data_IF_619363153764
#
_entry.id   IF_619363153764
#
_cell.length_a   1.000
_cell.length_b   1.000
_cell.length_c   1.000
_cell.angle_alpha   90.00
_cell.angle_beta   90.00
_cell.angle_gamma   90.00
#
_symmetry.space_group_name_H-M   'P 1'
#
loop_
_entity.id
_entity.type
_entity.pdbx_description
1 polymer ?
#
# COMPACT_ATOMS: atom_id res chain seq x y z
N UNK A 1 20.62 39.29 -3.42
CA UNK A 1 20.98 37.99 -3.56
C UNK A 1 19.77 37.49 -3.48
N UNK A 2 19.05 37.83 -4.34
CA UNK A 2 17.55 37.02 -4.34
C UNK A 2 17.28 36.57 -5.59
N UNK A 3 16.84 35.13 -5.52
CA UNK A 3 16.52 34.61 -6.89
C UNK A 3 17.31 33.26 -6.71
N UNK A 4 17.75 32.72 -5.77
CA UNK A 4 17.71 30.99 -6.23
C UNK A 4 16.28 30.89 -6.08
N UNK A 5 15.79 30.55 -7.09
CA UNK A 5 14.85 29.64 -7.40
C UNK A 5 13.73 29.02 -6.59
N UNK A 6 12.57 30.01 -6.15
CA UNK A 6 11.47 28.99 -4.86
C UNK A 6 11.18 27.48 -5.76
N UNK A 7 11.09 27.25 -7.18
CA UNK A 7 11.27 26.01 -7.44
C UNK A 7 12.13 25.27 -7.04
N UNK A 8 13.65 25.16 -6.91
CA UNK A 8 14.57 24.16 -7.00
C UNK A 8 14.32 23.95 -5.66
N UNK A 9 14.23 25.20 -4.41
CA UNK A 9 14.22 24.05 -2.85
C UNK A 9 12.80 23.38 -2.96
N UNK A 10 11.97 23.83 -3.88
CA UNK A 10 10.19 22.79 -3.84
C UNK A 10 11.11 21.66 -4.36
N UNK A 11 11.37 21.44 -5.43
CA UNK A 11 12.06 20.04 -5.76
C UNK A 11 12.90 18.95 -4.64
N UNK A 12 13.81 19.27 -4.19
CA UNK A 12 14.83 18.94 -3.16
C UNK A 12 13.40 18.45 -1.78
N UNK A 13 12.08 19.04 -1.37
CA UNK A 13 11.73 18.53 -0.64
C UNK A 13 10.52 17.43 -1.62
N UNK A 14 10.29 17.36 -2.91
CA UNK A 14 9.68 16.67 -3.15
C UNK A 14 10.40 15.37 -3.83
N UNK A 15 11.96 15.54 -3.60
CA UNK A 15 12.66 14.00 -3.58
C UNK A 15 12.75 13.49 -2.18
N UNK A 16 13.17 14.28 -1.30
CA UNK A 16 12.95 13.60 -0.18
C UNK A 16 11.48 13.20 0.52
N UNK A 17 10.42 14.19 0.57
CA UNK A 17 9.12 13.45 0.68
C UNK A 17 8.75 11.71 0.04
N UNK A 18 9.38 11.62 -1.21
CA UNK A 18 9.32 10.38 -2.25
C UNK A 18 10.12 9.31 -1.37
N UNK A 19 11.43 9.68 -0.98
CA UNK A 19 12.01 8.51 0.32
C UNK A 19 11.57 8.47 1.10
N UNK A 20 10.98 9.01 2.19
CA UNK A 20 10.21 8.73 3.14
C UNK A 20 8.68 7.95 2.97
N UNK A 21 8.19 8.06 2.17
CA UNK A 21 7.12 7.64 1.58
C UNK A 21 7.27 6.15 1.24
N UNK A 22 8.55 5.81 0.52
CA UNK A 22 9.04 4.24 -0.03
C UNK A 22 9.24 3.74 1.70
N UNK A 23 9.33 4.15 2.30
CA UNK A 23 10.01 3.69 3.93
C UNK A 23 8.88 3.20 4.51
N UNK A 24 7.99 4.34 4.36
CA UNK A 24 6.33 4.60 5.71
C UNK A 24 5.76 3.27 4.47
N UNK A 25 5.60 3.15 3.66
CA UNK A 25 4.82 2.24 2.85
C UNK A 25 5.38 0.59 2.81
N UNK A 26 6.71 0.45 2.75
CA UNK A 26 7.60 -0.30 3.08
C UNK A 26 6.72 -1.39 4.74
N UNK A 27 7.40 -0.35 5.45
CA UNK A 27 6.90 -0.53 6.95
C UNK A 27 5.30 -1.22 7.02
N UNK A 28 4.68 -0.23 6.61
CA UNK A 28 3.22 -0.35 6.45
C UNK A 28 2.31 -1.62 5.74
N UNK A 29 3.05 -2.39 4.93
CA UNK A 29 2.52 -3.46 3.89
C UNK A 29 2.99 -4.34 4.81
N UNK A 30 4.20 -4.23 5.28
CA UNK A 30 5.29 -5.65 5.88
C UNK A 30 4.36 -5.97 7.27
N UNK A 31 3.95 -4.96 8.28
CA UNK A 31 3.83 -4.96 9.36
C UNK A 31 1.91 -5.45 9.14
N UNK A 32 0.61 -5.36 8.46
CA UNK A 32 -0.32 -5.03 8.28
C UNK A 32 -0.79 -5.40 6.80
N UNK A 33 -0.36 -5.13 5.91
CA UNK A 33 -0.71 -4.76 4.79
C UNK A 33 -0.90 -6.23 3.82
N UNK A 34 -0.24 -6.80 4.20
CA UNK A 34 0.35 -8.29 3.69
C UNK A 34 -0.57 -9.52 3.85
N UNK A 35 -0.94 -9.26 5.14
CA UNK A 35 -1.62 -9.79 6.31
C UNK A 35 -3.23 -9.52 5.66
N UNK A 36 -3.67 -8.18 5.04
CA UNK A 36 -5.21 -7.80 4.53
C UNK A 36 -5.17 -8.10 3.30
N UNK A 37 -4.35 -8.15 2.25
CA UNK A 37 -4.82 -8.69 0.84
C UNK A 37 -4.39 -10.26 1.12
N UNK A 38 -3.94 -11.13 1.75
CA UNK A 38 -3.94 -12.66 1.37
C UNK A 38 -4.21 -13.51 2.20
N UNK A 39 -4.41 -13.04 3.72
CA UNK A 39 -5.14 -13.60 5.40
C UNK A 39 -5.81 -14.40 4.62
N UNK A 40 -6.18 -15.39 5.30
CA UNK A 40 -6.97 -16.72 5.30
C UNK A 40 -8.25 -15.63 5.90
N UNK A 41 -9.62 -15.23 5.44
CA UNK A 41 -10.63 -14.55 6.17
C UNK A 41 -11.72 -14.76 5.76
N UNK A 42 -12.98 -14.02 5.85
CA UNK A 42 -14.20 -13.51 4.60
C UNK A 42 -13.71 -12.70 3.80
N UNK A 43 -14.39 -13.27 2.31
CA UNK A 43 -14.21 -12.16 1.44
C UNK A 43 -14.27 -10.17 1.28
N UNK A 44 -14.30 -10.30 2.63
CA UNK A 44 -14.12 -8.66 2.44
C UNK A 44 -12.41 -8.28 3.67
N UNK A 45 -11.86 -9.16 4.25
CA UNK A 45 -11.32 -8.91 5.13
C UNK A 45 -10.03 -10.18 5.44
N UNK A 46 -9.28 -10.08 4.80
CA UNK A 46 -7.75 -12.13 5.46
C UNK A 46 -7.74 -11.43 7.15
N UNK A 47 -7.86 -11.96 7.24
CA UNK A 47 -7.57 -12.00 9.02
C UNK A 47 -6.07 -12.97 9.42
N UNK A 48 -5.70 -13.80 8.92
CA UNK A 48 -4.68 -14.38 9.21
C UNK A 48 -3.06 -14.03 8.53
N UNK A 49 -2.18 -14.42 8.55
CA UNK A 49 -0.91 -13.77 8.56
C UNK A 49 0.07 -12.14 8.64
N UNK A 50 -0.55 -11.69 9.91
CA UNK A 50 0.38 -10.89 10.59
C UNK A 50 2.22 -11.16 10.88
N UNK A 51 2.95 -10.06 10.15
CA UNK A 51 4.20 -10.45 10.14
C UNK A 51 4.93 -11.64 9.71
N UNK A 52 4.17 -12.13 8.41
CA UNK A 52 4.49 -13.33 7.43
C UNK A 52 4.90 -14.40 8.22
N UNK A 53 4.28 -14.70 8.91
CA UNK A 53 4.35 -16.20 10.15
C UNK A 53 3.53 -17.16 9.11
N UNK A 54 4.28 -17.83 8.10
CA UNK A 54 3.35 -18.88 7.36
C UNK A 54 4.24 -19.51 5.87
N UNK A 55 5.45 -18.64 5.61
CA UNK A 55 5.83 -19.09 4.64
C UNK A 55 4.84 -18.64 3.23
N UNK A 56 4.40 -17.18 2.87
CA UNK A 56 4.22 -16.92 1.47
C UNK A 56 5.49 -16.87 0.97
N UNK A 57 5.66 -17.11 -0.59
CA UNK A 57 6.63 -16.57 -1.17
C UNK A 57 7.01 -14.98 -1.42
N UNK A 58 8.11 -15.32 -1.12
CA UNK A 58 8.71 -13.65 -1.10
C UNK A 58 8.38 -13.05 -2.39
N UNK A 59 8.42 -13.63 -3.73
CA UNK A 59 8.37 -13.04 -4.63
C UNK A 59 6.97 -12.53 -4.50
N UNK A 60 5.99 -13.14 -4.08
CA UNK A 60 4.89 -12.83 -4.19
C UNK A 60 4.08 -11.13 -3.39
N UNK A 61 5.18 -11.59 -1.97
CA UNK A 61 5.40 -10.42 -1.56
C UNK A 61 5.90 -9.17 -2.02
N UNK A 62 7.16 -9.08 -2.80
CA UNK A 62 7.49 -8.24 -3.17
C UNK A 62 6.71 -7.52 -4.71
N UNK A 63 6.01 -8.54 -4.69
CA UNK A 63 5.72 -7.94 -6.48
C UNK A 63 3.93 -7.55 -6.41
N UNK A 64 3.14 -7.60 -5.10
CA UNK A 64 2.39 -6.87 -4.37
C UNK A 64 3.14 -5.64 -3.76
N UNK A 65 4.03 -5.71 -2.82
CA UNK A 65 4.44 -4.28 -2.40
C UNK A 65 4.73 -3.53 -3.41
N UNK A 66 5.36 -3.74 -4.50
CA UNK A 66 6.00 -3.38 -5.42
C UNK A 66 4.71 -2.07 -6.06
N UNK A 67 3.84 -2.33 -6.45
CA UNK A 67 2.38 -2.09 -6.68
C UNK A 67 2.00 -1.21 -5.99
N UNK A 68 1.72 -1.47 -4.97
CA UNK A 68 1.50 -0.85 -3.50
C UNK A 68 2.11 0.93 -3.59
N UNK A 69 3.15 0.31 -3.67
CA UNK A 69 4.29 1.35 -3.36
C UNK A 69 4.04 2.31 -4.56
N UNK A 70 4.52 2.05 -5.47
CA UNK A 70 3.90 2.96 -7.16
C UNK A 70 2.65 3.44 -7.08
N UNK A 71 1.51 3.34 -6.60
CA UNK A 71 0.23 3.55 -6.57
C UNK A 71 0.22 4.55 -5.26
N UNK A 72 0.60 4.53 -4.32
CA UNK A 72 0.69 5.16 -3.57
C UNK A 72 1.79 6.57 -3.72
N UNK A 73 2.46 6.42 -4.40
CA UNK A 73 3.40 7.56 -4.86
C UNK A 73 3.11 8.10 -5.82
N UNK A 74 2.21 7.94 -6.95
CA UNK A 74 1.43 8.47 -7.91
C UNK A 74 0.30 9.59 -7.03
N UNK A 75 -0.32 8.59 -6.33
CA UNK A 75 -1.32 9.20 -5.56
C UNK A 75 -0.72 10.56 -4.45
N UNK A 76 0.26 10.43 -4.20
CA UNK A 76 0.83 11.59 -3.62
C UNK A 76 2.29 12.36 -4.33
N UNK A 77 2.68 12.14 -5.55
CA UNK A 77 2.96 13.34 -6.00
C UNK A 77 2.43 14.16 -6.59
N UNK A 78 0.94 13.94 -6.76
CA UNK A 78 -0.39 15.39 -7.04
C UNK A 78 -0.56 15.68 -5.91
N UNK A 79 -0.05 15.43 -4.49
CA UNK A 79 -0.69 16.44 -3.32
C UNK A 79 0.86 17.56 -2.80
N UNK A 80 1.94 17.06 -2.69
CA UNK A 80 3.19 17.30 -2.31
C UNK A 80 3.51 18.61 -2.41
N UNK A 81 3.15 19.43 -3.43
CA UNK A 81 3.15 21.11 -3.69
C UNK A 81 2.29 22.40 -2.79
N UNK A 82 1.78 21.40 -2.07
CA UNK A 82 0.52 21.98 -1.22
C UNK A 82 0.53 21.69 0.38
N UNK A 83 0.90 20.91 0.42
CA UNK A 83 0.46 19.85 1.83
C UNK A 83 1.61 20.03 2.71
N UNK A 84 1.50 19.99 4.24
CA UNK A 84 2.13 19.94 5.32
C UNK A 84 3.31 18.17 5.39
N UNK A 85 4.26 18.38 5.56
CA UNK A 85 4.61 17.32 5.39
C UNK A 85 4.45 16.17 6.31
N UNK A 86 3.93 16.34 7.60
CA UNK A 86 3.02 15.84 8.79
C UNK A 86 1.82 14.41 7.81
N UNK A 87 0.93 15.30 7.46
CA UNK A 87 0.21 14.96 6.88
C UNK A 87 -0.10 14.18 6.04
N UNK A 88 1.12 14.25 5.15
CA UNK A 88 1.64 13.08 3.72
C UNK A 88 1.95 12.31 4.29
N UNK A 89 2.88 12.29 5.66
CA UNK A 89 3.37 11.17 5.71
C UNK A 89 2.27 9.76 6.22
N UNK A 90 1.25 10.39 6.86
CA UNK A 90 0.04 9.76 7.94
C UNK A 90 -0.92 9.20 6.72
N UNK A 91 -0.75 9.93 5.56
CA UNK A 91 -2.06 9.38 4.22
C UNK A 91 -0.85 8.36 3.75
N UNK A 92 0.50 8.76 3.62
CA UNK A 92 0.53 7.28 2.75
C UNK A 92 0.64 5.77 3.62
N UNK A 93 1.14 6.25 5.01
CA UNK A 93 1.03 5.02 5.78
C UNK A 93 -0.96 4.18 5.52
N UNK A 94 -1.89 5.29 5.84
CA UNK A 94 -3.36 4.80 5.72
C UNK A 94 -3.40 4.37 4.25
N UNK A 95 -2.96 4.80 3.55
CA UNK A 95 -2.93 4.30 2.12
C UNK A 95 -2.78 3.22 2.21
N UNK A 96 -1.47 2.91 2.03
CA UNK A 96 -0.90 1.53 2.32
C UNK A 96 -1.40 0.54 2.91
N UNK A 97 -1.15 0.99 4.20
CA UNK A 97 -1.58 -0.11 5.46
C UNK A 97 -3.04 -0.51 5.06
N UNK A 98 -3.82 0.13 4.79
CA UNK A 98 -5.47 -0.41 4.45
C UNK A 98 -6.06 -0.04 3.12
N UNK A 99 -6.05 0.94 2.66
CA UNK A 99 -6.88 1.12 1.39
C UNK A 99 -6.16 0.37 0.26
N UNK A 100 -5.18 0.15 -0.18
CA UNK A 100 -4.71 -0.57 -1.20
C UNK A 100 -4.79 -2.10 -0.56
N UNK A 101 -4.49 -2.68 0.68
CA UNK A 101 -4.55 -4.30 0.68
C UNK A 101 -6.06 -4.53 0.74
N UNK A 102 -6.56 -3.74 0.89
CA UNK A 102 -8.34 -3.82 0.83
C UNK A 102 -8.72 -4.25 -0.46
N UNK A 103 -8.61 -2.84 -0.91
CA UNK A 103 -8.94 -3.03 -2.72
C UNK A 103 -8.40 -4.49 -3.66
N UNK A 104 -6.80 -4.42 -3.24
CA UNK A 104 -6.64 -5.79 -3.88
C UNK A 104 -7.03 -7.10 -3.39
N UNK A 105 -7.40 -7.22 -1.73
CA UNK A 105 -7.98 -8.17 -1.37
C UNK A 105 -9.51 -8.54 -2.08
N UNK A 106 -10.29 -7.63 -2.16
CA UNK A 106 -11.45 -7.69 -3.40
C UNK A 106 -11.67 -8.72 -4.85
N UNK A 107 -10.63 -7.48 -5.35
CA UNK A 107 -10.42 -8.02 -6.98
C UNK A 107 -9.23 -8.82 -6.92
N UNK A 108 -8.23 -9.56 -6.60
CA UNK A 108 -7.40 -10.48 -6.43
C UNK A 108 -6.91 -11.73 -5.56
N UNK A 109 -8.02 -11.60 -4.32
CA UNK A 109 -8.15 -12.79 -4.10
C UNK A 109 -8.97 -13.88 -3.98
N UNK A 110 -8.66 -15.34 -3.82
CA UNK A 110 -9.59 -16.36 -4.27
C UNK A 110 -10.91 -16.27 -3.35
N UNK A 111 -10.97 -15.97 -2.28
CA UNK A 111 -11.80 -15.10 -1.44
C UNK A 111 -12.47 -14.02 -1.99
N UNK A 112 -12.40 -13.08 -2.58
CA UNK A 112 -12.73 -11.71 -2.63
C UNK A 112 -14.00 -11.16 -3.66
N UNK A 113 -14.35 -10.39 -2.87
CA UNK A 113 -15.80 -10.26 -3.16
C UNK A 113 -16.58 -10.07 -4.74
N UNK A 114 -15.10 -9.57 -5.42
CA UNK A 114 -15.71 -9.55 -6.91
C UNK A 114 -15.04 -10.74 -7.97
N UNK A 115 -14.37 -11.38 -7.31
CA UNK A 115 -13.63 -12.73 -8.08
C UNK A 115 -14.43 -13.58 -8.68
N UNK A 116 -14.93 -13.77 -9.83
CA UNK A 116 -16.04 -14.66 -10.35
C UNK A 116 -15.77 -16.95 -10.19
N UNK A 117 -14.66 -16.74 -9.17
CA UNK A 117 -14.11 -18.17 -8.99
C UNK A 117 -14.58 -18.53 -7.89
N UNK A 118 -15.20 -17.47 -7.12
CA UNK A 118 -15.84 -17.96 -6.18
C UNK A 118 -17.36 -18.64 -6.17
N UNK A 119 -17.65 -18.17 -7.51
CA UNK A 119 -19.14 -18.98 -7.78
C UNK A 119 -19.13 -20.69 -8.21
N UNK A 120 -17.80 -21.02 -8.23
CA UNK A 120 -17.62 -22.40 -8.18
C UNK A 120 -16.78 -23.35 -7.47
N UNK A 121 -15.91 -22.70 -6.31
CA UNK A 121 -15.73 -23.75 -5.33
C UNK A 121 -16.87 -24.09 -4.03
N UNK A 122 -16.82 -25.47 -3.84
CA UNK A 122 -18.16 -25.89 -2.79
C UNK A 122 -17.50 -25.67 -1.77
N UNK A 123 -18.53 -24.78 -1.30
CA UNK A 123 -18.34 -24.19 -0.02
C UNK A 123 -18.30 -24.77 1.42
N UNK A 124 -16.36 -24.80 1.50
CA UNK A 124 -16.17 -25.54 2.82
C UNK A 124 -16.58 -24.92 3.91
N UNK A 125 -17.25 -25.05 4.59
CA UNK A 125 -18.01 -24.32 5.60
C UNK A 125 -17.13 -24.68 7.04
#
# INVERSE_FOLDING_TARGET
MEGVDAGAVNDFFLIICGIWVMFITLMAYWLHGYAFAFGEGSGFIGSKYFLTLGSPNLCHFFFNYARCAVATTVALGAVIERTEPIGYLISSYVFAGFVYPIASHWVWDVHGFFNPLQSKLPVQV
#
